data_IF_337227384100
#
_entry.id   IF_337227384100
#
_cell.length_a   1.000
_cell.length_b   1.000
_cell.length_c   1.000
_cell.angle_alpha   90.00
_cell.angle_beta   90.00
_cell.angle_gamma   90.00
#
_symmetry.space_group_name_H-M   'P 1'
#
loop_
_entity.id
_entity.type
_entity.pdbx_description
1 polymer ?
#
# COMPACT_ATOMS: atom_id res chain seq x y z
N UNK A 1 -19.31 9.00 -20.00
CA UNK A 1 -19.97 8.05 -20.77
C UNK A 1 -21.35 7.86 -19.90
N UNK A 2 -22.68 8.13 -20.15
CA UNK A 2 -23.73 8.41 -19.54
C UNK A 2 -24.26 7.01 -18.79
N UNK A 3 -24.41 6.39 -17.91
CA UNK A 3 -24.64 5.23 -17.36
C UNK A 3 -25.82 4.51 -17.17
N UNK A 4 -26.43 6.11 -16.91
CA UNK A 4 -28.01 6.18 -16.21
C UNK A 4 -28.93 4.96 -16.68
N UNK A 5 -29.03 4.33 -17.94
CA UNK A 5 -29.99 4.12 -18.47
C UNK A 5 -29.90 2.71 -19.23
N UNK A 6 -28.83 1.91 -18.76
CA UNK A 6 -27.92 0.90 -19.25
C UNK A 6 -28.10 -0.25 -18.15
N UNK A 7 -28.37 -1.11 -18.67
CA UNK A 7 -28.46 -2.62 -17.43
C UNK A 7 -26.78 -2.36 -17.51
N UNK A 8 -26.67 -3.21 -16.04
CA UNK A 8 -25.11 -2.93 -15.90
C UNK A 8 -25.10 -4.29 -15.12
N UNK A 9 -23.97 -4.98 -15.69
CA UNK A 9 -23.57 -6.28 -14.78
C UNK A 9 -22.43 -5.66 -13.47
N UNK A 10 -22.79 -6.28 -12.58
CA UNK A 10 -21.91 -6.50 -11.07
C UNK A 10 -20.25 -7.22 -10.86
N UNK A 11 -19.85 -7.05 -12.08
CA UNK A 11 -18.64 -8.07 -12.15
C UNK A 11 -17.28 -7.29 -12.36
N UNK A 12 -16.43 -7.54 -12.29
CA UNK A 12 -14.92 -7.08 -12.50
C UNK A 12 -14.60 -6.06 -13.72
N UNK A 13 -15.58 -6.90 -15.22
CA UNK A 13 -15.68 -6.23 -16.22
C UNK A 13 -16.12 -5.21 -16.71
N UNK A 14 -17.26 -4.91 -15.71
CA UNK A 14 -18.11 -3.87 -15.88
C UNK A 14 -17.58 -2.74 -15.72
N UNK A 15 -18.43 -1.63 -16.96
CA UNK A 15 -17.93 0.07 -16.55
C UNK A 15 -17.81 0.26 -15.12
N UNK A 16 -18.66 0.03 -14.59
CA UNK A 16 -18.91 0.35 -12.99
C UNK A 16 -17.34 0.42 -12.16
N UNK A 17 -16.85 -0.35 -12.79
CA UNK A 17 -15.64 -0.81 -11.94
C UNK A 17 -14.07 -0.15 -12.87
N UNK A 18 -14.67 0.62 -14.15
CA UNK A 18 -13.53 0.82 -14.56
C UNK A 18 -12.42 1.91 -14.45
N UNK A 19 -13.50 2.88 -13.34
CA UNK A 19 -12.25 4.24 -12.53
C UNK A 19 -11.56 3.70 -11.72
N UNK A 20 -11.89 1.96 -11.03
CA UNK A 20 -11.09 1.15 -9.65
C UNK A 20 -9.89 0.80 -10.88
N UNK A 21 -10.28 -0.24 -11.77
CA UNK A 21 -9.41 -0.49 -12.96
C UNK A 21 -8.09 -0.12 -13.21
N UNK A 22 -8.10 1.47 -13.78
CA UNK A 22 -7.43 2.20 -14.71
C UNK A 22 -6.87 3.11 -13.19
N UNK A 23 -7.11 3.10 -11.79
CA UNK A 23 -6.20 3.50 -11.11
C UNK A 23 -5.70 2.39 -10.61
N UNK A 24 -6.07 1.44 -9.84
CA UNK A 24 -4.66 0.37 -10.06
C UNK A 24 -4.13 0.13 -11.25
N UNK A 25 -4.41 -0.26 -12.33
CA UNK A 25 -3.14 -0.20 -13.32
C UNK A 25 -2.22 1.04 -13.37
N UNK A 26 -2.64 2.07 -13.30
CA UNK A 26 -1.71 3.53 -12.82
C UNK A 26 -0.96 3.06 -11.87
N UNK A 27 -1.36 2.95 -10.87
CA UNK A 27 -0.47 2.45 -9.64
C UNK A 27 1.04 1.07 -10.04
N UNK A 28 0.19 -0.01 -10.72
CA UNK A 28 0.87 -0.83 -11.44
C UNK A 28 2.17 -0.76 -12.19
N UNK A 29 1.60 0.19 -13.00
CA UNK A 29 2.47 0.90 -13.62
C UNK A 29 3.84 1.81 -13.20
N UNK A 30 3.63 2.61 -11.74
CA UNK A 30 4.04 3.30 -11.61
C UNK A 30 5.05 2.67 -10.23
N UNK A 31 4.99 1.24 -9.85
CA UNK A 31 5.76 0.43 -8.83
C UNK A 31 6.28 -0.43 -9.82
N UNK A 32 6.07 -0.84 -11.08
CA UNK A 32 7.04 -1.09 -12.09
C UNK A 32 8.39 -0.40 -12.20
N UNK A 33 7.47 0.87 -13.11
CA UNK A 33 8.77 2.00 -13.46
C UNK A 33 9.40 2.00 -12.15
N UNK A 34 9.39 2.36 -10.86
CA UNK A 34 10.30 2.52 -9.61
C UNK A 34 10.79 1.60 -9.31
N UNK A 35 10.53 -0.19 -9.64
CA UNK A 35 11.25 -1.27 -9.45
C UNK A 35 12.29 -0.90 -10.43
N UNK A 36 12.01 -0.81 -10.95
CA UNK A 36 12.81 -1.02 -12.19
C UNK A 36 13.92 -0.39 -12.85
N UNK A 37 14.16 0.94 -12.46
CA UNK A 37 14.57 1.88 -12.26
C UNK A 37 15.77 2.05 -11.35
N UNK A 38 15.85 0.80 -9.94
CA UNK A 38 16.72 0.71 -8.90
C UNK A 38 16.43 1.51 -8.07
N UNK A 39 15.20 2.38 -8.23
CA UNK A 39 14.76 3.54 -6.94
C UNK A 39 14.81 2.78 -5.71
N UNK A 40 13.55 1.91 -5.54
CA UNK A 40 13.02 0.64 -4.78
C UNK A 40 13.65 -0.46 -4.72
N UNK A 41 13.32 -1.63 -3.79
CA UNK A 41 13.31 -2.90 -4.51
C UNK A 41 12.09 -3.23 -4.40
N UNK A 42 11.43 -3.19 -3.94
CA UNK A 42 9.95 -3.87 -3.54
C UNK A 42 9.33 -2.77 -3.64
N UNK A 43 7.87 -3.14 -3.88
CA UNK A 43 6.78 -2.12 -4.06
C UNK A 43 5.63 -3.45 -3.72
N UNK A 44 4.30 -2.63 -3.38
CA UNK A 44 3.33 -3.29 -2.18
C UNK A 44 1.69 -2.30 -3.08
N UNK A 45 1.22 -2.75 -3.51
CA UNK A 45 -0.37 -2.70 -3.76
C UNK A 45 -1.62 -3.01 -3.01
N UNK A 46 -2.12 -2.32 -2.30
CA UNK A 46 -3.41 -2.68 -1.90
C UNK A 46 -4.62 -2.17 -2.42
N UNK A 47 -6.02 -2.40 -3.09
CA UNK A 47 -6.57 -2.17 -3.58
C UNK A 47 -7.97 -2.92 -2.21
N UNK A 48 -8.78 -1.67 -1.52
CA UNK A 48 -9.45 -1.58 -0.98
C UNK A 48 -11.27 -1.58 -1.52
N UNK A 49 -12.09 -2.31 -1.42
CA UNK A 49 -13.09 -2.13 -2.50
C UNK A 49 -14.29 -1.83 -1.22
N UNK A 50 -15.19 -1.24 -1.28
CA UNK A 50 -16.04 -1.01 -0.18
C UNK A 50 -17.14 -1.29 -0.68
N UNK A 51 -18.17 -1.98 -0.74
CA UNK A 51 -19.66 -2.15 -1.13
C UNK A 51 -20.73 -2.11 -0.08
N UNK A 52 -21.62 -1.40 -0.76
CA UNK A 52 -23.32 -1.40 0.21
C UNK A 52 -24.45 -0.64 -0.84
N UNK A 53 -25.87 -0.79 -0.10
CA UNK A 53 -26.50 -1.05 -1.23
C UNK A 53 -27.63 -0.23 0.45
N UNK A 54 -27.70 0.62 0.21
CA UNK A 54 -28.65 1.85 1.03
C UNK A 54 -29.95 1.53 0.56
N UNK A 55 -30.95 1.65 1.29
CA UNK A 55 -32.18 2.31 0.97
C UNK A 55 -32.22 3.61 0.59
N UNK A 56 -32.80 3.62 -0.59
CA UNK A 56 -33.27 4.97 -1.32
C UNK A 56 -34.33 4.86 -1.39
N UNK A 57 -35.34 6.24 -1.39
CA UNK A 57 -36.99 6.39 -2.57
C UNK A 57 -36.64 7.12 -3.61
N UNK A 58 -37.49 7.53 -4.25
CA UNK A 58 -37.35 8.86 -5.39
C UNK A 58 -39.46 8.60 -4.97
N UNK A 59 -39.89 10.16 -5.66
CA UNK A 59 -41.07 10.56 -5.48
C UNK A 59 -41.37 10.63 -6.74
N UNK A 60 -42.35 10.50 -7.70
CA UNK A 60 -43.09 11.05 -9.27
C UNK A 60 -44.24 10.90 -8.85
N UNK A 61 -44.75 12.44 -9.48
CA UNK A 61 -46.20 12.79 -9.31
C UNK A 61 -46.83 11.65 -10.46
N UNK A 62 -48.22 11.47 -9.99
CA UNK A 62 -48.86 10.68 -11.01
C UNK A 62 -50.31 10.74 -10.96
N UNK A 63 -51.02 10.94 -11.97
CA UNK A 63 -52.19 11.24 -12.06
C UNK A 63 -53.55 10.01 -11.44
N UNK A 64 -54.01 10.49 -10.13
CA UNK A 64 -54.71 9.24 -10.22
C UNK A 64 -56.30 9.11 -11.23
N UNK A 65 -57.17 8.19 -10.99
CA UNK A 65 -58.38 8.11 -12.26
C UNK A 65 -59.37 9.18 -11.73
N UNK A 66 -59.28 10.10 -10.88
CA UNK A 66 -60.03 11.07 -10.85
C UNK A 66 -59.40 12.49 -11.51
N UNK A 67 -58.14 12.16 -12.30
CA UNK A 67 -56.92 13.33 -12.67
C UNK A 67 -56.32 14.15 -11.61
N UNK A 68 -56.48 13.73 -10.43
CA UNK A 68 -55.51 14.50 -9.72
C UNK A 68 -54.05 14.31 -9.53
N UNK A 69 -53.01 15.43 -9.05
CA UNK A 69 -51.98 14.62 -8.87
C UNK A 69 -51.48 14.06 -7.85
N UNK A 70 -51.03 13.06 -7.06
CA UNK A 70 -51.17 12.29 -6.81
C UNK A 70 -49.68 11.94 -6.45
N UNK A 71 -49.12 11.44 -5.46
CA UNK A 71 -47.27 11.23 -5.25
C UNK A 71 -47.46 9.69 -5.06
N UNK A 72 -46.26 8.69 -6.19
CA UNK A 72 -46.47 7.56 -5.53
C UNK A 72 -44.35 7.76 -5.38
N UNK A 73 -44.52 6.55 -4.37
CA UNK A 73 -43.03 6.49 -4.28
C UNK A 73 -42.58 5.29 -4.59
N UNK A 74 -41.13 5.12 -5.16
CA UNK A 74 -40.73 4.15 -5.34
C UNK A 74 -39.42 3.68 -4.26
N UNK A 75 -39.53 2.84 -3.90
CA UNK A 75 -38.07 2.02 -2.88
C UNK A 75 -37.42 1.44 -3.41
N UNK A 76 -35.84 1.58 -3.64
CA UNK A 76 -34.66 0.91 -4.21
C UNK A 76 -34.04 0.82 -3.45
N UNK A 77 -32.88 0.02 -3.89
CA UNK A 77 -31.79 -0.21 -3.24
C UNK A 77 -30.47 0.45 -4.08
N UNK A 78 -30.04 1.89 -3.81
CA UNK A 78 -28.67 2.34 -4.78
C UNK A 78 -27.93 1.60 -3.84
N UNK A 79 -26.99 1.02 -5.55
CA UNK A 79 -26.11 0.55 -5.56
C UNK A 79 -25.00 1.40 -5.11
N UNK A 80 -23.59 1.43 -3.56
CA UNK A 80 -22.58 2.42 -3.64
C UNK A 80 -21.34 1.49 -3.69
N UNK A 81 -20.26 2.28 -4.60
CA UNK A 81 -19.03 1.19 -4.68
C UNK A 81 -18.23 2.29 -4.33
N UNK A 82 -17.50 1.75 -3.56
CA UNK A 82 -16.26 3.02 -3.28
C UNK A 82 -14.59 2.20 -2.92
N UNK A 83 -13.96 2.41 -3.82
CA UNK A 83 -12.49 1.95 -4.43
C UNK A 83 -11.16 3.22 -3.38
N UNK A 84 -10.59 2.53 -3.04
CA UNK A 84 -8.85 3.16 -2.73
C UNK A 84 -8.14 2.10 -3.27
N UNK A 85 -6.97 3.05 -3.57
CA UNK A 85 -5.60 2.14 -3.98
C UNK A 85 -4.76 2.69 -3.31
N UNK A 86 -3.58 1.97 -2.49
CA UNK A 86 -2.39 2.77 -1.75
C UNK A 86 -1.32 2.05 -1.96
N UNK A 87 -0.11 2.34 -2.63
CA UNK A 87 0.87 1.73 -3.05
C UNK A 87 2.13 2.32 -1.95
N UNK A 88 2.48 1.22 -1.42
CA UNK A 88 3.98 1.27 -0.70
C UNK A 88 5.23 0.81 -1.31
N UNK A 89 6.39 1.16 -1.41
CA UNK A 89 7.65 1.42 -2.08
C UNK A 89 8.55 1.09 -0.92
N UNK A 90 9.67 0.49 -0.88
CA UNK A 90 10.32 -0.21 0.33
C UNK A 90 11.67 -0.09 -0.47
N UNK A 91 13.01 1.02 0.09
CA UNK A 91 14.03 0.81 0.10
C UNK A 91 15.41 -0.06 1.42
N UNK A 92 16.07 -0.27 0.67
CA UNK A 92 17.00 -1.08 1.67
C UNK A 92 18.44 -0.52 1.37
N UNK A 93 18.99 -0.21 2.40
CA UNK A 93 20.18 0.36 2.45
C UNK A 93 21.28 -0.25 3.52
N UNK A 94 22.04 -1.58 2.93
CA UNK A 94 22.33 -2.45 4.09
C UNK A 94 23.87 -1.80 3.82
N UNK A 95 24.70 -1.24 5.16
CA UNK A 95 26.03 -1.21 5.28
C UNK A 95 26.43 -2.16 6.40
N UNK A 96 27.08 -2.85 6.02
CA UNK A 96 27.70 -4.08 7.22
C UNK A 96 29.03 -3.50 7.09
N UNK A 97 29.61 -3.54 8.49
CA UNK A 97 31.06 -3.27 8.53
C UNK A 97 31.43 -4.36 9.57
N UNK A 98 32.55 -4.58 9.53
CA UNK A 98 33.48 -5.92 10.56
C UNK A 98 34.77 -5.78 10.48
N UNK A 99 34.96 -4.90 11.97
CA UNK A 99 36.09 -4.78 12.43
C UNK A 99 36.56 -5.64 13.36
N UNK A 100 37.13 -6.84 12.79
CA UNK A 100 37.82 -7.67 13.71
C UNK A 100 39.29 -7.47 13.13
N UNK A 101 40.14 -7.44 14.41
CA UNK A 101 41.24 -7.30 15.07
C UNK A 101 42.01 -8.14 16.11
N UNK A 102 42.46 -8.60 16.16
CA UNK A 102 43.21 -9.49 17.62
C UNK A 102 44.09 -8.22 18.20
N UNK A 103 43.29 -7.17 18.65
CA UNK A 103 43.88 -6.69 19.74
C UNK A 103 42.59 -6.18 21.28
N UNK A 104 44.02 -6.34 22.14
CA UNK A 104 43.14 -5.75 23.41
C UNK A 104 43.18 -4.32 23.44
N UNK A 105 41.59 -4.17 24.06
CA UNK A 105 41.45 -2.97 24.35
C UNK A 105 41.98 -2.13 25.91
N UNK A 106 42.32 -1.46 26.19
CA UNK A 106 43.27 -0.76 27.37
C UNK A 106 42.39 0.35 27.38
N UNK A 107 41.98 1.46 28.98
CA UNK A 107 41.51 2.57 29.29
C UNK A 107 42.66 3.22 29.68
N UNK A 108 42.95 4.28 28.90
CA UNK A 108 44.11 5.09 29.25
C UNK A 108 44.24 6.73 29.34
N UNK A 109 43.86 7.59 29.62
CA UNK A 109 44.37 9.05 30.06
C UNK A 109 42.39 9.37 29.41
N UNK A 110 41.93 8.66 29.68
CA UNK A 110 40.01 8.96 29.86
C UNK A 110 39.69 8.20 28.09
N UNK A 111 40.22 7.44 27.70
CA UNK A 111 40.07 7.57 26.14
C UNK A 111 40.53 5.47 26.23
N UNK A 112 39.52 5.00 25.51
CA UNK A 112 39.84 3.49 24.71
C UNK A 112 40.80 3.61 23.52
N UNK A 113 41.81 2.59 23.92
CA UNK A 113 42.71 2.30 22.84
C UNK A 113 42.81 0.78 22.90
N UNK A 114 43.29 0.96 21.44
CA UNK A 114 43.06 -0.62 21.14
C UNK A 114 44.60 -1.24 20.33
N UNK A 115 45.45 -2.18 21.59
CA UNK A 115 47.07 -2.44 21.17
C UNK A 115 46.86 -3.58 20.70
N UNK A 116 48.00 -3.82 20.08
CA UNK A 116 48.51 -5.35 19.53
C UNK A 116 48.55 -6.38 20.93
N UNK A 117 48.15 -7.70 20.68
CA UNK A 117 48.32 -8.41 21.47
C UNK A 117 49.57 -8.91 21.75
N UNK A 118 50.18 -8.58 23.16
CA UNK A 118 51.52 -9.41 23.01
C UNK A 118 51.36 -11.02 22.97
N UNK A 119 52.59 -11.23 22.29
CA UNK A 119 52.38 -12.52 22.47
C UNK A 119 53.29 -12.91 23.97
N UNK A 120 53.15 -13.45 24.79
CA UNK A 120 54.14 -13.83 26.02
C UNK A 120 55.22 -14.83 25.79
N UNK A 121 56.38 -14.47 24.92
CA UNK A 121 57.56 -14.76 24.60
C UNK A 121 58.27 -15.98 25.91
N UNK A 122 57.88 -17.03 25.68
CA UNK A 122 58.45 -18.60 26.72
C UNK A 122 60.08 -17.78 26.75
N UNK A 123 59.90 -17.34 27.82
CA UNK A 123 61.87 -17.55 28.66
C UNK A 123 61.70 -18.94 28.99
N UNK A 124 62.45 -19.45 28.12
CA UNK A 124 62.61 -21.20 28.90
C UNK A 124 64.11 -21.08 29.98
N UNK A 125 64.44 -19.67 29.89
CA UNK A 125 66.33 -19.88 30.67
C UNK A 125 65.40 -18.65 31.65
N UNK A 126 64.85 -19.18 32.55
CA UNK A 126 65.33 -18.65 34.06
C UNK A 126 65.62 -20.20 34.86
N UNK A 127 66.57 -20.39 35.52
CA UNK A 127 67.16 -21.37 36.07
C UNK A 127 67.79 -21.17 37.23
#
# INVERSE_FOLDING_TARGET
>A
MDLSKRILEIDIDSPVFKSMLQDLNKEILRVVEKVYEEEFETGEITLKLSLSFPKEFKVYPRKNEFGDLVDETYDYRKPYFEHKVTTNLKKQFKKDGLYTEPKEILFQDGKFIAVPIREPQMNIFDK
#
